data_IF_244826125922
#
_entry.id   IF_244826125922
#
_cell.length_a   1.000
_cell.length_b   1.000
_cell.length_c   1.000
_cell.angle_alpha   90.00
_cell.angle_beta   90.00
_cell.angle_gamma   90.00
#
_symmetry.space_group_name_H-M   'P 1'
#
loop_
_entity.id
_entity.type
_entity.pdbx_description
1 polymer ?
#
# COMPACT_ATOMS: atom_id res chain seq x y z
N UNK A 1 10.37 -65.61 -44.26
CA UNK A 1 11.66 -65.32 -44.81
C UNK A 1 12.37 -64.71 -44.10
N UNK A 2 13.30 -65.07 -43.48
CA UNK A 2 15.14 -64.69 -43.98
C UNK A 2 15.97 -63.53 -43.63
N UNK A 3 15.88 -63.01 -42.56
CA UNK A 3 17.67 -63.50 -42.24
C UNK A 3 18.69 -61.88 -42.58
N UNK A 4 19.36 -61.37 -42.05
CA UNK A 4 20.26 -62.02 -40.93
C UNK A 4 20.59 -60.29 -40.42
N UNK A 5 21.42 -60.05 -39.68
CA UNK A 5 22.62 -59.80 -38.69
C UNK A 5 23.71 -59.89 -39.65
N UNK A 6 25.20 -59.46 -39.95
CA UNK A 6 25.87 -58.82 -38.46
C UNK A 6 27.07 -58.00 -38.44
N UNK A 7 27.29 -57.38 -37.29
CA UNK A 7 28.56 -57.45 -36.87
C UNK A 7 29.48 -56.51 -37.12
N UNK A 8 30.23 -55.67 -35.87
CA UNK A 8 31.60 -55.57 -35.33
C UNK A 8 31.71 -54.39 -35.83
N UNK A 9 32.51 -53.25 -35.27
CA UNK A 9 33.59 -52.46 -35.23
C UNK A 9 34.11 -51.61 -33.72
N UNK A 10 34.88 -52.09 -32.79
CA UNK A 10 35.51 -51.10 -31.73
C UNK A 10 36.46 -49.99 -32.34
N UNK A 11 36.78 -48.78 -32.66
CA UNK A 11 37.37 -47.93 -32.17
C UNK A 11 37.59 -46.80 -30.86
N UNK A 12 38.47 -47.09 -29.77
CA UNK A 12 38.93 -46.12 -29.11
C UNK A 12 39.64 -45.25 -29.85
N UNK A 13 39.17 -43.79 -29.62
CA UNK A 13 40.27 -43.01 -29.82
C UNK A 13 39.67 -41.57 -28.61
N UNK A 14 40.91 -41.52 -27.69
CA UNK A 14 40.67 -40.66 -26.60
C UNK A 14 40.76 -39.34 -27.18
N UNK A 15 40.65 -38.24 -26.05
CA UNK A 15 41.56 -36.83 -25.74
C UNK A 15 40.18 -35.78 -26.09
N UNK A 16 40.01 -35.13 -24.66
CA UNK A 16 39.66 -33.68 -25.03
C UNK A 16 39.19 -33.61 -23.75
N UNK A 17 39.25 -32.96 -22.73
CA UNK A 17 39.31 -32.10 -21.44
C UNK A 17 38.72 -30.83 -22.01
N UNK A 18 37.39 -30.35 -21.98
CA UNK A 18 37.25 -29.27 -21.93
C UNK A 18 36.11 -28.74 -20.39
N UNK A 19 36.71 -28.15 -19.69
CA UNK A 19 36.03 -27.68 -18.24
C UNK A 19 35.12 -26.19 -19.42
N UNK A 20 33.71 -26.21 -19.23
CA UNK A 20 32.83 -24.96 -19.32
C UNK A 20 32.90 -25.12 -18.12
N UNK A 21 33.24 -23.62 -17.50
CA UNK A 21 32.46 -23.27 -16.22
C UNK A 21 30.86 -22.42 -16.65
N UNK A 22 30.35 -23.16 -16.54
CA UNK A 22 28.61 -22.53 -16.58
C UNK A 22 28.57 -21.91 -15.83
N UNK A 23 29.14 -20.55 -15.15
CA UNK A 23 27.91 -20.39 -14.06
C UNK A 23 26.78 -19.52 -14.24
N UNK A 24 25.81 -20.40 -13.48
CA UNK A 24 24.71 -20.41 -13.72
C UNK A 24 24.70 -19.34 -12.66
N UNK A 25 23.93 -18.06 -13.80
CA UNK A 25 23.19 -16.89 -12.83
C UNK A 25 21.71 -17.41 -12.10
N UNK A 26 21.84 -17.64 -10.60
CA UNK A 26 20.79 -17.92 -10.32
C UNK A 26 19.99 -16.53 -10.37
N UNK A 27 19.32 -16.56 -11.15
CA UNK A 27 17.68 -15.60 -10.72
C UNK A 27 17.58 -16.20 -9.51
N UNK A 28 17.58 -14.65 -8.56
CA UNK A 28 16.78 -14.60 -7.56
C UNK A 28 15.23 -14.77 -7.42
N UNK A 29 14.71 -15.74 -7.80
CA UNK A 29 13.38 -16.31 -7.77
C UNK A 29 12.94 -15.64 -5.81
N UNK A 30 12.19 -14.44 -6.73
CA UNK A 30 11.48 -13.81 -5.37
C UNK A 30 10.85 -14.74 -4.25
N UNK A 31 11.72 -14.92 -3.17
CA UNK A 31 10.97 -16.03 -1.81
C UNK A 31 9.36 -15.71 -1.96
N UNK A 32 8.51 -16.62 -2.64
CA UNK A 32 7.15 -17.10 -2.05
C UNK A 32 6.91 -16.98 -0.75
N UNK A 33 6.61 -15.92 -0.44
CA UNK A 33 5.88 -16.08 0.62
C UNK A 33 5.35 -14.12 1.49
N UNK A 34 6.20 -13.88 1.49
CA UNK A 34 6.27 -12.29 2.27
C UNK A 34 6.25 -11.13 1.61
N UNK A 35 4.92 -10.66 2.02
CA UNK A 35 4.74 -9.50 1.63
C UNK A 35 5.28 -8.05 1.82
N UNK A 36 5.99 -7.45 1.02
CA UNK A 36 6.43 -6.36 1.65
C UNK A 36 5.59 -5.06 2.40
N UNK A 37 6.11 -4.35 3.23
CA UNK A 37 5.41 -3.71 4.30
C UNK A 37 4.72 -2.88 3.15
N UNK A 38 5.19 -2.15 2.35
CA UNK A 38 4.31 -1.47 1.15
C UNK A 38 3.09 -2.22 0.56
N UNK A 39 3.34 -3.35 0.45
CA UNK A 39 1.98 -4.48 -0.73
C UNK A 39 1.18 -4.47 1.36
N UNK A 40 1.87 -4.52 2.31
CA UNK A 40 0.57 -4.57 3.26
C UNK A 40 -0.21 -3.26 3.49
N UNK A 41 0.90 -2.34 3.21
CA UNK A 41 0.14 -0.93 3.45
C UNK A 41 -1.04 -0.61 2.35
N UNK A 42 -0.55 -1.26 1.21
CA UNK A 42 -1.66 -0.82 -0.19
C UNK A 42 -2.81 -1.39 0.13
N UNK A 43 -2.83 -2.98 0.87
CA UNK A 43 -3.73 -3.50 1.40
C UNK A 43 -5.14 -2.88 2.49
N UNK A 44 -4.29 -2.48 3.39
CA UNK A 44 -4.48 -1.31 3.82
C UNK A 44 -5.48 -0.46 3.51
N UNK A 45 -5.22 0.17 3.13
CA UNK A 45 -5.60 1.24 2.20
C UNK A 45 -6.58 0.77 1.44
N UNK A 46 -6.72 -0.10 1.01
CA UNK A 46 -8.23 -0.41 0.37
C UNK A 46 -9.03 -0.88 1.13
N UNK A 47 -9.09 -1.42 2.21
CA UNK A 47 -9.45 -1.79 3.97
C UNK A 47 -10.05 -0.47 4.13
N UNK A 48 -9.62 0.35 4.54
CA UNK A 48 -9.88 1.70 4.64
C UNK A 48 -11.21 2.66 4.13
N UNK A 49 -11.12 1.96 2.67
CA UNK A 49 -11.77 3.01 1.57
C UNK A 49 -13.64 1.86 1.71
N UNK A 50 -12.87 0.64 2.46
CA UNK A 50 -14.02 -0.24 2.94
C UNK A 50 -14.95 -0.12 4.17
N UNK A 51 -13.98 0.64 5.00
CA UNK A 51 -14.42 0.41 6.63
C UNK A 51 -14.23 1.67 7.01
N UNK A 52 -14.20 2.93 6.14
CA UNK A 52 -14.78 4.20 6.58
C UNK A 52 -15.78 4.67 5.89
N UNK A 53 -16.76 5.28 6.64
CA UNK A 53 -17.93 5.87 6.21
C UNK A 53 -17.66 7.48 5.51
N UNK A 54 -17.67 7.86 4.55
CA UNK A 54 -17.51 9.35 4.40
C UNK A 54 -19.11 9.78 4.11
N UNK A 55 -19.29 10.97 4.51
CA UNK A 55 -20.36 11.86 3.78
C UNK A 55 -21.26 11.83 2.50
N UNK A 56 -22.70 11.74 2.09
CA UNK A 56 -22.84 11.43 1.02
C UNK A 56 -22.06 12.72 -0.18
N UNK A 57 -21.64 14.08 0.22
CA UNK A 57 -21.64 15.31 -0.79
C UNK A 57 -19.60 14.46 -1.20
N UNK A 58 -19.67 14.06 -0.27
CA UNK A 58 -18.17 14.19 -1.08
C UNK A 58 -17.98 13.44 -2.00
N UNK A 59 -18.80 12.43 -2.20
CA UNK A 59 -19.08 11.64 -3.84
C UNK A 59 -19.68 12.48 -4.82
N UNK A 60 -19.89 13.80 -4.99
CA UNK A 60 -20.66 15.10 -5.43
C UNK A 60 -19.59 14.89 -6.44
N UNK A 61 -18.35 15.52 -6.19
CA UNK A 61 -17.26 15.87 -6.72
C UNK A 61 -16.54 14.61 -7.51
N UNK A 62 -16.07 13.48 -6.88
CA UNK A 62 -15.69 12.32 -7.73
C UNK A 62 -16.65 11.30 -8.82
N UNK A 63 -17.93 11.62 -8.40
CA UNK A 63 -19.00 10.69 -9.57
C UNK A 63 -18.80 9.42 -8.92
N UNK A 64 -18.33 8.62 -9.99
CA UNK A 64 -18.82 6.97 -9.84
C UNK A 64 -17.56 6.41 -9.16
N UNK A 65 -16.28 7.59 -8.63
CA UNK A 65 -15.01 6.76 -8.46
C UNK A 65 -14.79 7.47 -7.05
N UNK A 66 -14.00 5.97 -6.29
CA UNK A 66 -12.98 6.58 -4.87
C UNK A 66 -11.84 6.74 -5.33
N UNK A 67 -11.49 8.14 -4.80
CA UNK A 67 -10.06 8.67 -5.19
C UNK A 67 -9.04 8.16 -4.30
N UNK A 68 -8.02 7.25 -4.05
CA UNK A 68 -6.96 7.00 -2.73
C UNK A 68 -6.00 7.89 -3.36
N UNK A 69 -5.65 8.98 -2.98
CA UNK A 69 -4.61 9.64 -3.15
C UNK A 69 -3.37 9.36 -2.82
N UNK A 70 -2.19 9.78 -3.32
CA UNK A 70 -0.66 9.79 -2.59
C UNK A 70 -0.16 11.09 -2.58
N UNK A 71 0.35 12.17 -1.89
CA UNK A 71 0.99 13.32 -1.81
C UNK A 71 2.10 13.17 -1.45
N UNK A 72 2.87 13.81 -2.24
CA UNK A 72 4.63 14.02 -2.05
C UNK A 72 5.38 12.68 -3.07
N UNK A 73 6.58 11.98 -2.50
CA UNK A 73 7.22 10.98 -3.61
C UNK A 73 6.30 9.80 -3.34
N UNK A 74 6.00 9.10 -3.91
CA UNK A 74 5.40 7.86 -3.80
C UNK A 74 6.35 6.72 -3.96
N UNK A 75 5.53 6.09 -2.29
CA UNK A 75 6.73 4.93 -2.15
C UNK A 75 5.99 3.58 -2.08
N UNK A 76 5.16 3.69 -2.63
CA UNK A 76 4.40 2.56 -2.86
C UNK A 76 4.47 1.82 -5.09
N UNK A 77 4.98 2.73 -5.71
CA UNK A 77 5.02 2.63 -6.88
C UNK A 77 3.91 2.16 -7.49
N UNK A 78 4.07 0.73 -8.42
CA UNK A 78 3.04 0.31 -9.28
C UNK A 78 2.36 -0.88 -7.76
N UNK A 79 2.72 -0.89 -7.06
CA UNK A 79 2.40 -1.93 -5.89
C UNK A 79 0.56 -1.52 -5.81
N UNK A 80 0.46 0.03 -5.58
CA UNK A 80 -0.84 0.46 -5.01
C UNK A 80 -1.52 0.63 -6.46
N UNK A 81 -1.38 0.64 -7.45
CA UNK A 81 -2.26 0.63 -8.56
C UNK A 81 -2.67 -0.47 -9.04
N UNK A 82 -1.85 -1.78 -8.84
CA UNK A 82 -1.79 -3.10 -8.70
C UNK A 82 -2.73 -3.77 -7.74
N UNK A 83 -2.70 -3.41 -6.21
CA UNK A 83 -3.76 -3.50 -5.36
C UNK A 83 -5.08 -3.12 -5.80
N UNK A 84 -5.14 -2.06 -6.52
CA UNK A 84 -6.72 -1.19 -6.19
C UNK A 84 -6.96 -1.66 -7.98
N UNK A 85 -6.66 -2.25 -8.53
CA UNK A 85 -6.64 -2.51 -9.93
C UNK A 85 -7.99 -3.37 -9.68
N UNK A 86 -9.46 -2.96 -10.66
CA UNK A 86 -10.80 -3.61 -10.86
C UNK A 86 -11.24 -3.59 -9.11
N UNK A 87 -10.91 -2.62 -8.53
CA UNK A 87 -11.63 -3.07 -7.05
C UNK A 87 -12.62 -2.46 -7.46
N UNK A 88 -13.57 -2.18 -6.29
CA UNK A 88 -14.72 -1.06 -5.95
C UNK A 88 -15.08 -1.24 -4.62
N UNK A 89 -15.80 -0.17 -4.26
CA UNK A 89 -16.50 -0.52 -3.08
C UNK A 89 -17.65 1.11 -3.29
N UNK A 90 -19.05 0.15 -2.23
CA UNK A 90 -20.16 0.73 -2.80
C UNK A 90 -20.71 1.40 -4.24
N UNK A 91 -20.26 -0.09 -5.02
CA UNK A 91 -19.96 -0.01 -6.58
C UNK A 91 -19.20 1.28 -7.46
N UNK A 92 -18.83 1.77 -6.22
CA UNK A 92 -17.81 3.05 -7.03
C UNK A 92 -16.23 2.45 -7.45
N UNK A 93 -15.39 2.92 -8.67
CA UNK A 93 -14.16 2.31 -8.82
C UNK A 93 -13.32 2.99 -8.21
N UNK A 94 -12.47 1.98 -7.69
CA UNK A 94 -10.72 2.57 -6.89
C UNK A 94 -10.04 3.56 -7.95
N UNK A 95 -9.99 4.59 -7.70
CA UNK A 95 -8.74 5.16 -8.39
C UNK A 95 -7.34 5.67 -7.74
N UNK A 96 -6.37 5.68 -8.21
CA UNK A 96 -5.20 6.12 -7.59
C UNK A 96 -4.97 7.40 -8.63
N UNK A 97 -4.66 8.29 -7.45
CA UNK A 97 -3.97 9.59 -7.83
C UNK A 97 -2.80 10.21 -7.53
N UNK A 98 -2.06 10.99 -8.22
CA UNK A 98 -0.31 10.91 -7.06
C UNK A 98 -0.55 12.18 -7.21
N UNK A 99 -0.51 13.24 -6.04
CA UNK A 99 -0.31 14.93 -6.01
C UNK A 99 0.86 15.58 -5.75
N UNK A 100 1.53 16.08 -6.49
CA UNK A 100 2.51 17.59 -5.91
C UNK A 100 1.86 18.16 -4.87
N UNK A 101 1.11 18.90 -4.69
CA UNK A 101 -0.05 19.53 -4.22
C UNK A 101 -1.39 19.55 -3.38
N UNK A 102 -1.39 19.68 -1.99
CA UNK A 102 -2.30 19.56 -1.31
C UNK A 102 -3.75 20.11 -1.80
N UNK A 103 -3.84 21.30 -2.94
CA UNK A 103 -5.08 21.72 -3.35
C UNK A 103 -5.55 21.03 -4.19
N UNK A 104 -4.98 20.12 -4.99
CA UNK A 104 -5.37 19.17 -5.96
C UNK A 104 -5.76 17.93 -5.18
N UNK A 105 -5.51 17.50 -3.95
CA UNK A 105 -5.38 16.15 -3.16
C UNK A 105 -6.89 16.51 -2.48
N UNK A 106 -7.38 17.51 -2.53
CA UNK A 106 -8.81 17.44 -1.29
C UNK A 106 -9.91 16.51 -1.42
N UNK A 107 -10.05 16.42 -2.90
CA UNK A 107 -11.38 15.44 -3.10
C UNK A 107 -10.66 14.25 -3.48
N UNK A 108 -9.58 13.42 -2.73
CA UNK A 108 -9.33 12.37 -2.54
C UNK A 108 -10.57 11.86 -0.79
N UNK A 109 -11.17 10.59 -1.11
CA UNK A 109 -11.74 9.69 0.09
C UNK A 109 -10.69 9.61 0.97
N UNK A 110 -9.33 8.81 0.43
CA UNK A 110 -8.25 8.42 1.15
C UNK A 110 -6.69 9.04 0.78
N UNK A 111 -6.27 9.87 1.59
CA UNK A 111 -4.97 10.49 0.97
C UNK A 111 -3.57 9.91 1.59
N UNK A 112 -3.20 9.18 1.37
CA UNK A 112 -1.64 9.16 2.12
C UNK A 112 -0.73 9.91 2.01
N UNK A 113 -0.35 10.64 3.03
CA UNK A 113 0.71 11.40 3.31
C UNK A 113 2.13 11.09 3.41
N UNK A 114 3.04 11.19 2.18
CA UNK A 114 4.35 10.68 2.39
C UNK A 114 5.30 11.30 3.56
N UNK A 115 6.13 10.63 3.78
CA UNK A 115 7.64 11.16 4.56
C UNK A 115 7.78 12.05 3.96
N UNK A 116 8.54 12.28 2.74
CA UNK A 116 8.59 13.77 1.74
C UNK A 116 8.25 15.10 2.39
N UNK A 117 7.26 14.82 3.27
CA UNK A 117 6.33 15.95 3.15
C UNK A 117 5.98 15.78 4.70
N UNK A 118 6.83 15.90 5.31
CA UNK A 118 6.91 16.09 7.05
C UNK A 118 7.34 17.03 7.78
N UNK A 119 8.16 17.88 7.10
CA UNK A 119 8.06 19.53 7.04
C UNK A 119 6.99 20.24 7.02
N UNK A 120 6.17 20.30 6.00
CA UNK A 120 4.65 20.50 5.71
C UNK A 120 3.47 20.07 6.24
N UNK A 121 3.63 18.79 7.11
CA UNK A 121 2.47 18.32 7.35
C UNK A 121 1.36 19.04 8.18
N UNK A 122 1.65 20.48 9.25
CA UNK A 122 0.94 20.95 9.69
C UNK A 122 0.29 21.44 8.94
N UNK A 123 1.10 22.00 7.41
CA UNK A 123 -0.16 23.28 6.61
C UNK A 123 -1.08 22.28 5.95
N UNK A 124 -0.56 21.04 5.53
CA UNK A 124 -1.17 20.09 4.39
C UNK A 124 -2.61 20.03 5.95
N UNK A 125 -2.44 19.30 6.49
CA UNK A 125 -3.31 18.93 8.06
C UNK A 125 -4.44 20.34 7.42
N UNK A 126 -3.87 21.91 7.57
CA UNK A 126 -4.75 22.80 8.06
C UNK A 126 -5.62 23.05 7.06
N UNK A 127 -4.61 22.89 5.32
CA UNK A 127 -5.25 22.44 4.52
C UNK A 127 -6.56 22.15 4.05
N UNK A 128 -6.68 20.60 4.75
CA UNK A 128 -7.65 19.77 4.84
C UNK A 128 -8.87 20.11 5.44
N UNK A 129 -8.76 20.79 6.69
CA UNK A 129 -9.96 21.15 7.46
C UNK A 129 -10.95 21.42 7.13
N UNK A 130 -12.06 20.78 7.36
CA UNK A 130 -13.64 20.73 7.05
C UNK A 130 -13.40 19.92 5.61
N UNK A 131 -12.44 19.17 5.03
CA UNK A 131 -12.55 18.44 4.18
C UNK A 131 -12.72 16.92 4.75
N UNK A 132 -13.71 16.11 3.86
CA UNK A 132 -13.82 14.63 4.13
C UNK A 132 -13.51 13.63 3.74
N UNK A 133 -11.85 13.63 3.72
CA UNK A 133 -10.54 13.11 3.66
C UNK A 133 -10.02 12.85 4.69
N UNK A 134 -9.66 11.16 4.43
CA UNK A 134 -9.48 9.96 5.64
C UNK A 134 -7.32 10.78 4.90
N UNK A 135 -6.69 11.15 6.47
CA UNK A 135 -5.38 11.26 6.36
C UNK A 135 -4.35 9.67 6.54
N UNK A 136 -3.84 9.49 6.21
CA UNK A 136 -3.31 8.49 6.15
C UNK A 136 -1.55 8.63 6.40
N UNK A 137 -0.60 8.05 7.08
CA UNK A 137 0.65 8.24 6.58
C UNK A 137 1.76 7.52 7.66
N UNK A 138 3.05 7.35 7.47
CA UNK A 138 3.59 6.70 7.69
C UNK A 138 5.26 7.38 8.54
N UNK A 139 5.02 8.74 8.85
CA UNK A 139 5.70 9.46 9.44
C UNK A 139 5.59 8.92 10.78
N UNK A 140 6.84 9.24 11.64
CA UNK A 140 7.00 9.38 12.88
C UNK A 140 5.85 10.82 13.84
N UNK A 141 5.06 10.36 14.71
CA UNK A 141 4.20 11.10 15.34
C UNK A 141 2.97 11.57 14.64
N UNK A 142 2.82 11.02 13.75
CA UNK A 142 1.75 11.18 12.29
C UNK A 142 0.54 11.71 13.44
N UNK A 143 -0.02 10.55 14.17
CA UNK A 143 -1.15 10.60 14.48
C UNK A 143 -1.75 11.94 15.63
N UNK A 144 -0.24 11.97 16.75
CA UNK A 144 -0.35 12.76 17.61
C UNK A 144 -0.50 14.58 17.26
N UNK A 145 0.46 14.12 15.72
CA UNK A 145 0.28 16.00 14.68
C UNK A 145 -0.92 15.76 14.73
N UNK A 146 -1.70 15.10 14.49
CA UNK A 146 -3.45 15.67 13.95
C UNK A 146 -3.50 14.37 13.06
N UNK A 147 -2.67 13.91 12.68
CA UNK A 147 -3.21 12.97 11.04
C UNK A 147 -3.96 11.77 11.77
N UNK A 148 -5.19 11.29 10.73
CA UNK A 148 -6.23 10.06 11.00
C UNK A 148 -5.76 9.17 11.69
N UNK A 149 -4.98 8.23 10.55
CA UNK A 149 -4.46 6.69 10.84
C UNK A 149 -2.58 6.72 10.35
N UNK A 150 -2.56 6.72 11.60
CA UNK A 150 -0.95 6.37 11.12
C UNK A 150 0.07 4.92 10.85
N UNK A 151 0.64 4.45 10.01
CA UNK A 151 0.64 3.28 10.01
C UNK A 151 1.98 3.59 11.31
N UNK A 152 2.67 1.94 11.49
CA UNK A 152 3.80 1.78 12.41
C UNK A 152 4.49 0.38 11.93
N UNK A 153 5.51 -0.32 12.40
CA UNK A 153 6.56 -1.49 12.40
C UNK A 153 6.37 -1.72 13.65
N UNK A 154 5.91 -2.75 14.25
CA UNK A 154 5.90 -3.36 15.70
C UNK A 154 5.75 -4.97 15.02
N UNK A 155 7.31 -5.39 15.82
CA UNK A 155 7.31 -6.39 15.71
C UNK A 155 7.61 -6.92 13.60
N UNK A 156 8.37 -6.60 12.71
CA UNK A 156 8.12 -6.78 11.71
C UNK A 156 6.94 -6.58 11.49
N UNK A 157 5.76 -6.40 11.74
CA UNK A 157 4.37 -6.15 11.51
C UNK A 157 3.98 -4.98 10.98
N UNK A 158 3.18 -4.48 10.41
CA UNK A 158 2.28 -3.51 10.28
C UNK A 158 1.41 -3.35 10.55
N UNK A 159 1.29 -2.61 11.49
CA UNK A 159 0.41 -2.64 12.06
C UNK A 159 -0.27 -0.82 12.36
N UNK A 160 -1.37 -0.09 12.84
CA UNK A 160 -1.82 0.92 12.58
C UNK A 160 -2.27 1.68 14.01
N UNK A 161 -2.24 3.29 13.48
CA UNK A 161 -2.60 3.98 15.28
C UNK A 161 -4.56 4.90 14.65
N UNK A 162 -5.06 5.02 14.93
CA UNK A 162 -6.48 5.37 14.76
C UNK A 162 -6.66 6.77 15.83
N UNK A 163 -6.40 7.53 15.40
CA UNK A 163 -7.08 9.12 15.88
C UNK A 163 -8.14 9.36 15.88
N UNK A 164 -9.27 8.97 16.21
CA UNK A 164 -10.58 9.01 16.38
C UNK A 164 -10.80 10.50 16.42
N UNK A 165 -10.55 11.38 17.72
CA UNK A 165 -10.58 12.83 17.32
C UNK A 165 -10.67 13.48 15.89
N UNK A 166 -9.57 13.48 15.59
CA UNK A 166 -8.99 13.80 13.93
C UNK A 166 -9.94 13.39 12.70
N UNK A 167 -10.34 11.70 13.29
CA UNK A 167 -11.37 10.89 11.92
C UNK A 167 -12.69 12.22 12.38
N UNK A 168 -13.42 12.36 13.58
CA UNK A 168 -14.80 12.72 13.53
C UNK A 168 -14.58 14.31 13.43
N UNK A 169 -13.19 15.07 13.56
CA UNK A 169 -13.07 16.68 12.66
C UNK A 169 -13.35 16.68 11.17
N UNK A 170 -13.11 15.23 11.08
CA UNK A 170 -12.98 15.38 8.89
C UNK A 170 -14.70 14.76 8.96
N UNK A 171 -15.62 15.01 10.06
CA UNK A 171 -17.05 14.11 9.58
C UNK A 171 -17.12 13.00 8.95
N UNK A 172 -16.02 12.29 9.34
CA UNK A 172 -15.64 10.57 8.93
C UNK A 172 -15.74 9.58 10.02
N UNK A 173 -16.92 8.29 9.69
CA UNK A 173 -17.14 7.57 10.48
C UNK A 173 -16.23 6.08 10.38
N UNK A 174 -15.68 5.90 11.37
CA UNK A 174 -14.33 4.70 11.37
C UNK A 174 -15.24 3.49 11.74
N UNK A 175 -15.40 2.21 11.32
CA UNK A 175 -16.89 1.04 11.23
C UNK A 175 -15.66 0.28 12.99
N UNK A 176 -16.20 -0.45 13.62
CA UNK A 176 -15.99 -0.96 14.57
C UNK A 176 -15.33 -2.03 14.06
N UNK A 177 -15.05 -2.28 13.41
CA UNK A 177 -14.34 -3.27 12.92
C UNK A 177 -12.85 -2.89 12.55
N UNK A 178 -12.40 -1.91 12.08
CA UNK A 178 -11.58 -1.28 11.68
C UNK A 178 -10.80 -0.60 13.25
N UNK A 179 -11.57 -0.32 13.94
CA UNK A 179 -11.70 0.29 15.42
C UNK A 179 -10.50 -0.91 16.16
N UNK A 180 -11.30 -2.44 16.28
CA UNK A 180 -10.54 -3.41 16.62
C UNK A 180 -9.21 -3.79 16.13
N UNK A 181 -8.92 -3.20 14.96
CA UNK A 181 -7.49 -3.90 14.30
C UNK A 181 -6.70 -2.89 14.41
N UNK A 182 -7.07 -2.05 15.11
CA UNK A 182 -6.14 -0.37 14.79
C UNK A 182 -6.10 -0.24 16.90
N UNK A 183 -5.09 0.29 16.99
CA UNK A 183 -4.95 1.03 18.15
C UNK A 183 -5.36 2.27 18.43
N UNK A 184 -6.25 2.73 18.68
CA UNK A 184 -6.92 3.97 19.25
C UNK A 184 -5.91 4.78 20.22
N UNK A 185 -5.55 6.23 19.55
CA UNK A 185 -4.96 6.90 20.44
C UNK A 185 -5.77 8.26 20.66
N UNK A 186 -5.47 9.56 21.33
CA UNK A 186 -5.69 10.70 21.90
C UNK A 186 -5.10 11.87 20.54
N UNK A 187 -5.30 12.66 20.46
CA UNK A 187 -4.18 13.71 19.32
C UNK A 187 -3.31 13.75 20.19
N UNK A 188 -2.75 13.21 21.62
CA UNK A 188 -1.12 13.59 22.42
C UNK A 188 -0.72 12.37 22.05
N UNK A 189 -0.54 11.45 21.41
CA UNK A 189 -0.27 10.19 21.05
C UNK A 189 -0.39 9.14 22.37
N UNK A 190 -1.09 9.40 23.27
CA UNK A 190 -1.39 8.20 24.48
C UNK A 190 -3.02 7.25 24.00
N UNK A 191 -2.05 6.25 24.78
CA UNK A 191 -3.25 5.19 24.48
C UNK A 191 -4.34 5.53 25.15
N UNK A 192 -5.62 5.94 24.63
CA UNK A 192 -7.10 5.82 25.03
C UNK A 192 -7.38 4.40 25.99
N UNK A 193 -7.44 4.44 27.23
CA UNK A 193 -7.64 3.92 27.80
C UNK A 193 -9.42 3.30 27.78
#
# INVERSE_FOLDING_TARGET
>A
MVAASPRRLLVLCLGGMLLAAGGGARGDEPAKGVLSEYQIKAAYLYYFTTFVDWPSETYSRTGETVVVGVLGEDPFGAILDETLRGKSVNSRRLVVKRFANIKDARDSQVLFISNSERDRLPSILKALEGAAVLTVGDLDQFASRGGQIAFRTEDKKVRFDINVAAVQRAHLRVSAQLMKLGRIVDGSGRQGV
#
